data_IF_359411736621
#
_entry.id   IF_359411736621
#
_cell.length_a   1.000
_cell.length_b   1.000
_cell.length_c   1.000
_cell.angle_alpha   90.00
_cell.angle_beta   90.00
_cell.angle_gamma   90.00
#
_symmetry.space_group_name_H-M   'P 1'
#
loop_
_entity.id
_entity.type
_entity.pdbx_description
1 polymer ?
#
# COMPACT_ATOMS: atom_id res chain seq x y z
N UNK A 1 4.62 32.33 0.53
CA UNK A 1 5.97 30.94 0.26
C UNK A 1 5.27 30.31 -1.24
N UNK A 2 6.08 30.34 -2.28
CA UNK A 2 5.57 29.51 -2.99
C UNK A 2 5.57 28.20 -2.95
N UNK A 3 4.24 27.74 -3.40
CA UNK A 3 3.92 26.28 -3.04
C UNK A 3 4.89 25.71 -4.02
N UNK A 4 5.85 24.47 -3.62
CA UNK A 4 6.41 23.64 -4.47
C UNK A 4 5.39 22.63 -5.24
N UNK A 5 5.70 22.40 -6.56
CA UNK A 5 4.66 21.47 -7.03
C UNK A 5 5.15 20.15 -6.52
N UNK A 6 3.95 18.91 -6.25
CA UNK A 6 4.15 17.91 -5.86
C UNK A 6 4.70 17.14 -6.71
N UNK A 7 6.37 17.28 -6.67
CA UNK A 7 6.87 15.75 -7.26
C UNK A 7 6.28 14.18 -6.87
N UNK A 8 5.05 13.73 -7.49
CA UNK A 8 5.11 12.39 -7.25
C UNK A 8 6.64 11.46 -7.04
N UNK A 9 6.31 10.98 -5.37
CA UNK A 9 7.42 10.22 -5.16
C UNK A 9 8.13 8.97 -5.85
N UNK A 10 9.02 8.74 -6.07
CA UNK A 10 9.71 7.43 -7.00
C UNK A 10 8.67 6.45 -6.34
N UNK A 11 7.79 5.92 -7.04
CA UNK A 11 7.54 4.51 -6.36
C UNK A 11 7.89 2.93 -7.63
N UNK A 12 8.05 2.00 -7.23
CA UNK A 12 8.48 1.36 -8.44
C UNK A 12 7.46 0.37 -8.22
N UNK A 13 6.63 -0.86 -8.75
CA UNK A 13 6.04 -1.85 -9.40
C UNK A 13 6.43 -3.14 -8.17
N UNK A 14 5.75 -3.41 -7.46
CA UNK A 14 6.00 -4.74 -6.40
C UNK A 14 5.82 -5.80 -6.80
N UNK A 15 6.84 -6.75 -7.21
CA UNK A 15 7.23 -7.99 -7.60
C UNK A 15 8.03 -8.60 -6.75
N UNK A 16 7.60 -10.16 -6.70
CA UNK A 16 7.86 -11.20 -6.13
C UNK A 16 9.34 -11.28 -5.31
N UNK A 17 10.23 -10.46 -5.70
CA UNK A 17 11.41 -10.30 -5.07
C UNK A 17 11.32 -8.86 -4.09
N UNK A 18 10.15 -8.31 -3.96
CA UNK A 18 10.32 -7.33 -3.17
C UNK A 18 9.29 -7.74 -1.81
N UNK A 19 8.71 -8.80 -1.51
CA UNK A 19 8.71 -9.71 -0.72
C UNK A 19 9.51 -9.49 0.66
N UNK A 20 8.58 -8.99 1.94
CA UNK A 20 9.30 -8.94 3.01
C UNK A 20 9.47 -9.49 4.01
N UNK A 21 8.53 -10.98 3.63
CA UNK A 21 8.99 -12.11 4.56
C UNK A 21 7.47 -11.62 5.63
N UNK A 22 6.87 -10.63 5.95
CA UNK A 22 5.89 -10.35 6.83
C UNK A 22 4.47 -10.60 6.62
N UNK A 23 3.77 -10.17 7.06
CA UNK A 23 2.47 -10.48 7.12
C UNK A 23 1.73 -9.42 6.04
N UNK A 24 2.15 -8.73 5.57
CA UNK A 24 1.71 -7.51 4.13
C UNK A 24 1.76 -8.46 3.38
N UNK A 25 2.60 -9.27 3.15
CA UNK A 25 3.04 -10.10 1.44
C UNK A 25 1.38 -10.97 1.56
N UNK A 26 1.34 -11.86 2.51
CA UNK A 26 0.05 -12.81 2.64
C UNK A 26 -1.32 -11.85 2.02
N UNK A 27 -1.30 -10.50 3.28
CA UNK A 27 -2.40 -9.30 2.43
C UNK A 27 -2.34 -9.23 0.82
N UNK A 28 -1.32 -8.98 0.20
CA UNK A 28 -0.79 -8.37 -1.18
C UNK A 28 -1.47 -9.71 -1.91
N UNK A 29 -0.84 -10.85 -1.49
CA UNK A 29 -1.41 -12.00 -2.70
C UNK A 29 -2.88 -12.24 -2.25
N UNK A 30 -3.60 -12.21 -1.39
CA UNK A 30 -5.12 -12.34 -1.23
C UNK A 30 -5.42 -11.14 -1.80
N UNK A 31 -5.60 -10.22 -1.77
CA UNK A 31 -5.73 -8.69 -2.66
C UNK A 31 -5.53 -9.23 -4.28
N UNK A 32 -4.49 -9.83 -4.46
CA UNK A 32 -4.95 -9.83 -5.91
C UNK A 32 -5.25 -11.16 -6.36
N UNK A 33 -5.47 -12.19 -5.85
CA UNK A 33 -6.71 -13.51 -5.56
C UNK A 33 -7.84 -12.65 -5.97
N UNK A 34 -8.21 -11.98 -4.99
CA UNK A 34 -9.37 -11.10 -5.40
C UNK A 34 -9.49 -11.04 -6.37
N UNK A 35 -8.45 -9.56 -6.82
CA UNK A 35 -8.79 -8.52 -7.45
C UNK A 35 -7.38 -8.77 -8.98
N UNK A 36 -8.00 -9.16 -9.78
CA UNK A 36 -6.80 -9.92 -11.05
C UNK A 36 -6.25 -8.27 -11.62
N UNK A 37 -7.09 -7.52 -11.38
CA UNK A 37 -6.10 -6.27 -12.17
C UNK A 37 -5.57 -5.82 -10.47
N UNK A 38 -5.10 -5.85 -9.77
CA UNK A 38 -4.54 -5.29 -8.46
C UNK A 38 -3.31 -4.56 -8.72
N UNK A 39 -3.47 -3.47 -9.39
CA UNK A 39 -1.67 -2.94 -9.12
C UNK A 39 -1.09 -2.30 -7.89
N UNK A 40 -0.01 -2.45 -7.03
CA UNK A 40 0.51 -2.51 -5.89
C UNK A 40 1.85 -1.60 -6.30
N UNK A 41 2.68 -1.02 -6.17
CA UNK A 41 3.24 -0.30 -6.22
C UNK A 41 3.92 -0.24 -4.73
N UNK A 42 5.29 -0.17 -4.76
CA UNK A 42 5.69 0.45 -3.25
C UNK A 42 6.74 1.69 -3.30
N UNK A 43 7.06 2.40 -1.98
CA UNK A 43 7.83 3.93 -2.02
C UNK A 43 9.14 3.42 -2.69
N UNK A 44 9.74 3.88 -3.23
CA UNK A 44 11.18 3.45 -4.15
C UNK A 44 11.95 4.92 -2.74
N UNK A 45 13.15 4.11 -2.47
CA UNK A 45 13.80 5.13 -0.97
C UNK A 45 15.20 6.14 -2.13
N UNK A 46 14.81 7.62 -2.32
CA UNK A 46 16.04 7.77 -2.84
C UNK A 46 17.55 9.01 -1.61
N UNK A 47 16.66 8.95 -0.10
CA UNK A 47 17.35 9.44 0.86
C UNK A 47 17.56 8.47 1.80
N UNK A 48 18.64 8.43 2.54
CA UNK A 48 19.02 7.71 3.50
C UNK A 48 18.02 8.35 5.16
N UNK A 49 16.90 7.54 5.56
CA UNK A 49 16.09 7.82 6.69
C UNK A 49 14.81 7.52 6.23
N UNK A 50 14.51 7.16 5.02
CA UNK A 50 12.98 6.88 4.40
C UNK A 50 12.14 5.65 4.74
N UNK A 51 11.20 5.48 5.46
CA UNK A 51 10.93 4.08 5.56
C UNK A 51 10.42 3.56 4.17
N UNK A 52 10.87 2.85 3.58
CA UNK A 52 10.27 1.56 2.18
C UNK A 52 9.11 1.32 2.79
N UNK A 53 8.39 0.82 3.88
CA UNK A 53 7.18 0.02 3.89
C UNK A 53 6.00 1.02 3.58
N UNK A 54 6.12 1.67 2.89
CA UNK A 54 4.57 2.89 2.05
C UNK A 54 4.65 2.00 0.71
N UNK A 55 3.17 1.48 0.24
CA UNK A 55 2.84 0.66 -0.58
C UNK A 55 1.13 1.47 -0.95
N UNK A 56 1.73 1.47 -2.36
CA UNK A 56 0.17 2.31 -3.28
C UNK A 56 -0.55 0.87 -3.78
N UNK A 57 -2.22 0.64 -3.82
CA UNK A 57 -2.54 0.33 -4.50
C UNK A 57 -3.80 0.72 -5.09
N UNK A 58 -4.06 0.04 -6.56
CA UNK A 58 -5.29 0.79 -7.63
C UNK A 58 -5.43 -0.58 -8.12
N UNK A 59 -6.40 -0.07 -8.71
CA UNK A 59 -7.51 -1.81 -9.88
C UNK A 59 -7.48 -0.85 -10.76
N UNK A 60 -6.92 -1.45 -12.10
CA UNK A 60 -6.78 -1.47 -12.86
C UNK A 60 -6.45 -0.30 -13.85
N UNK A 61 -6.92 0.80 -14.29
CA UNK A 61 -6.30 1.98 -15.05
C UNK A 61 -6.21 3.20 -13.52
N UNK A 62 -7.22 2.88 -12.02
CA UNK A 62 -7.21 3.36 -11.24
C UNK A 62 -5.85 3.50 -10.35
N UNK A 63 -4.63 3.84 -10.37
CA UNK A 63 -3.62 3.87 -9.47
C UNK A 63 -4.20 4.88 -7.98
N UNK A 64 -3.24 4.21 -7.35
CA UNK A 64 -3.22 5.24 -5.51
C UNK A 64 -4.53 5.21 -5.00
N UNK A 65 -5.17 4.08 -4.70
CA UNK A 65 -6.57 4.35 -4.43
C UNK A 65 -6.37 4.18 -2.91
N UNK A 66 -5.63 3.36 -2.16
CA UNK A 66 -5.05 3.25 -1.19
C UNK A 66 -3.54 2.94 -0.75
N UNK A 67 -3.04 3.86 -0.06
CA UNK A 67 -1.95 3.86 0.70
C UNK A 67 -1.64 2.69 2.01
N UNK A 68 -0.58 2.30 2.18
CA UNK A 68 -0.61 1.14 3.55
C UNK A 68 1.01 1.53 3.74
N UNK A 69 0.79 1.57 4.99
CA UNK A 69 2.07 2.08 5.92
C UNK A 69 2.18 1.12 6.65
N UNK A 70 3.49 0.19 7.13
CA UNK A 70 3.92 -0.74 7.70
C UNK A 70 4.75 -1.03 8.50
N UNK A 71 4.83 -1.39 9.48
CA UNK A 71 6.51 -1.49 10.20
C UNK A 71 7.49 -2.00 9.80
N UNK A 72 8.68 -2.09 9.71
CA UNK A 72 9.89 -2.65 9.50
C UNK A 72 9.45 -4.35 8.91
N UNK A 73 9.85 -4.66 7.72
CA UNK A 73 10.09 -5.97 7.10
C UNK A 73 7.88 -6.48 6.69
N UNK A 74 7.21 -5.12 6.55
CA UNK A 74 5.50 -5.70 6.61
C UNK A 74 5.17 -6.04 7.23
N UNK A 75 5.89 -5.61 8.71
CA UNK A 75 5.10 -6.42 9.84
C UNK A 75 4.48 -4.89 10.37
N UNK A 76 3.09 -5.21 11.67
CA UNK A 76 2.40 -4.30 11.82
C UNK A 76 3.38 -3.25 13.05
N UNK A 77 2.97 -2.41 12.93
CA UNK A 77 1.24 -1.97 12.72
C UNK A 77 1.30 -1.40 11.36
N UNK A 78 0.13 -1.40 10.89
CA UNK A 78 -0.44 -1.12 9.83
C UNK A 78 -1.31 0.23 9.83
N UNK A 79 -1.37 1.00 8.69
CA UNK A 79 -1.57 2.61 8.40
C UNK A 79 -2.54 2.28 7.06
N UNK A 80 -3.37 2.10 7.43
CA UNK A 80 -4.37 1.85 5.90
C UNK A 80 -4.93 3.48 5.33
N UNK A 81 -4.25 4.20 4.53
CA UNK A 81 -4.85 5.57 3.89
C UNK A 81 -5.97 5.39 2.75
N UNK A 82 -6.76 5.75 2.89
CA UNK A 82 -7.43 6.44 1.53
C UNK A 82 -8.28 8.25 2.16
N UNK A 83 -9.70 8.09 1.58
CA UNK A 83 -10.48 8.87 2.02
C UNK A 83 -10.82 9.22 3.60
N UNK A 84 -10.36 8.44 4.26
CA UNK A 84 -9.91 8.25 5.32
C UNK A 84 -9.00 7.28 6.39
N UNK A 85 -8.34 7.12 7.28
CA UNK A 85 -7.62 6.48 8.12
C UNK A 85 -7.84 5.32 8.87
N UNK A 86 -7.25 4.30 8.56
CA UNK A 86 -7.60 3.12 9.80
C UNK A 86 -5.76 2.81 10.28
N UNK A 87 -5.76 2.96 11.75
CA UNK A 87 -4.56 2.17 12.03
C UNK A 87 -4.74 1.18 13.15
N UNK A 88 -4.37 -0.29 12.77
CA UNK A 88 -4.44 -1.13 13.26
C UNK A 88 -3.02 -2.37 13.27
N UNK A 89 -3.22 -3.20 14.95
CA UNK A 89 -1.91 -4.40 14.50
C UNK A 89 -2.62 -5.48 13.48
N UNK A 90 -3.82 -5.48 13.45
CA UNK A 90 -4.34 -6.99 13.09
C UNK A 90 -4.24 -6.87 11.47
N UNK A 91 -3.45 -7.75 10.90
CA UNK A 91 -3.67 -8.49 9.59
C UNK A 91 -5.03 -8.17 8.42
N UNK A 92 -5.53 -8.48 9.62
CA UNK A 92 -7.20 -9.28 9.62
C UNK A 92 -8.13 -7.87 8.65
N UNK A 93 -7.89 -6.86 10.12
CA UNK A 93 -8.83 -5.37 9.82
C UNK A 93 -7.93 -4.65 8.75
N UNK A 94 -6.62 -4.93 8.67
CA UNK A 94 -5.83 -3.95 7.22
C UNK A 94 -6.60 -4.07 5.99
N UNK A 95 -6.80 -6.04 6.11
CA UNK A 95 -7.50 -6.64 4.66
C UNK A 95 -8.77 -5.90 4.33
N UNK A 96 -9.52 -5.77 5.71
CA UNK A 96 -10.72 -5.67 5.48
C UNK A 96 -10.63 -3.87 4.91
N UNK A 97 -10.38 -3.18 5.83
CA UNK A 97 -10.25 -1.61 5.08
C UNK A 97 -9.63 -1.36 4.01
N UNK A 98 -8.71 -2.07 3.59
CA UNK A 98 -8.25 -2.05 2.43
C UNK A 98 -9.32 -2.52 0.88
N UNK A 99 -9.69 -3.65 1.45
CA UNK A 99 -10.64 -4.67 0.60
C UNK A 99 -12.02 -3.16 0.07
N UNK A 100 -12.50 -2.68 1.23
CA UNK A 100 -13.70 -1.87 1.15
C UNK A 100 -13.29 -0.62 0.11
N UNK A 101 -12.33 -0.17 0.09
CA UNK A 101 -11.77 0.81 -0.92
C UNK A 101 -11.44 0.74 -2.24
N UNK A 102 -10.82 -0.52 -2.31
CA UNK A 102 -10.54 -1.50 -3.59
C UNK A 102 -12.13 -1.42 -4.28
N UNK A 103 -13.05 -1.71 -3.90
CA UNK A 103 -14.33 -2.13 -4.53
C UNK A 103 -15.37 -1.54 -3.46
N UNK A 104 -15.79 -0.21 -4.20
CA UNK A 104 -16.53 0.78 -3.49
C UNK A 104 -17.91 0.63 -4.08
N UNK A 105 -18.76 -0.11 -3.48
CA UNK A 105 -19.99 -0.95 -3.92
C UNK A 105 -20.62 -0.01 -5.11
N UNK A 106 -20.66 -0.53 -6.01
CA UNK A 106 -21.65 0.15 -7.26
C UNK A 106 -22.88 0.66 -7.10
#
# INVERSE_FOLDING_TARGET
MPSQPFQPFPTRVWQATDRTGGPLDELLDTLRQQHPGLWVERLDKTQPGDDNNVYFLGLGQTRDIVQVDTGPDGQAPFTVEADDRVDTTEPGEALAAIRARLNPAQ
#
